data_IF_546794523516
#
_entry.id   IF_546794523516
#
_cell.length_a   1.000
_cell.length_b   1.000
_cell.length_c   1.000
_cell.angle_alpha   90.00
_cell.angle_beta   90.00
_cell.angle_gamma   90.00
#
_symmetry.space_group_name_H-M   'P 1'
#
loop_
_entity.id
_entity.type
_entity.pdbx_description
1 polymer ?
#
# COMPACT_ATOMS: atom_id res chain seq x y z
N UNK A 1 12.29 -6.92 34.81
CA UNK A 1 12.61 -6.29 32.82
C UNK A 1 12.30 -7.29 31.78
N UNK A 2 11.58 -7.37 31.17
CA UNK A 2 10.42 -8.20 30.53
C UNK A 2 11.56 -9.21 29.30
N UNK A 3 11.60 -10.23 29.84
CA UNK A 3 11.91 -11.70 28.87
C UNK A 3 12.10 -11.44 27.32
N UNK A 4 11.04 -10.60 27.15
CA UNK A 4 10.68 -10.23 25.77
C UNK A 4 11.70 -9.09 24.64
N UNK A 5 12.36 -8.30 25.98
CA UNK A 5 13.55 -7.16 24.97
C UNK A 5 14.79 -8.02 25.08
N UNK A 6 15.23 -9.11 25.32
CA UNK A 6 16.59 -10.08 25.19
C UNK A 6 16.24 -10.79 23.90
N UNK A 7 14.90 -11.09 23.73
CA UNK A 7 14.89 -11.59 22.00
C UNK A 7 15.16 -10.62 21.24
N UNK A 8 14.18 -9.20 21.03
CA UNK A 8 14.38 -7.90 20.17
C UNK A 8 15.97 -7.54 20.16
N UNK A 9 16.69 -7.75 20.94
CA UNK A 9 18.35 -7.23 21.47
C UNK A 9 18.95 -8.37 20.80
N UNK A 10 19.13 -9.36 21.05
CA UNK A 10 19.96 -10.49 20.55
C UNK A 10 19.76 -10.73 18.89
N UNK A 11 19.45 -9.47 18.04
CA UNK A 11 19.22 -10.17 16.62
C UNK A 11 20.05 -8.93 15.93
N UNK A 12 20.65 -8.22 16.02
CA UNK A 12 21.63 -7.03 16.26
C UNK A 12 22.91 -7.44 16.65
N UNK A 13 23.53 -8.11 16.12
CA UNK A 13 25.43 -8.04 15.57
C UNK A 13 25.70 -9.22 15.05
N UNK A 14 25.63 -9.22 13.80
CA UNK A 14 26.86 -10.01 12.44
C UNK A 14 27.24 -8.76 11.63
N UNK A 15 28.81 -7.95 12.00
CA UNK A 15 28.96 -7.36 11.05
C UNK A 15 29.75 -8.70 9.69
N UNK A 16 29.28 -8.12 8.33
CA UNK A 16 29.81 -8.39 7.06
C UNK A 16 28.86 -9.00 6.49
N UNK A 17 27.72 -9.09 6.03
CA UNK A 17 26.80 -9.11 4.82
C UNK A 17 26.75 -8.14 4.05
N UNK A 18 27.26 -8.12 2.68
CA UNK A 18 27.29 -7.39 1.91
C UNK A 18 26.14 -6.51 1.57
N UNK A 19 25.74 -5.09 1.45
CA UNK A 19 24.76 -3.74 1.68
C UNK A 19 23.95 -4.11 0.82
N UNK A 20 22.69 -5.15 0.60
CA UNK A 20 21.88 -5.51 0.14
C UNK A 20 20.85 -4.81 0.39
N UNK A 21 21.30 -2.89 0.25
CA UNK A 21 20.34 -1.86 0.34
C UNK A 21 18.70 -2.36 0.19
N UNK A 22 18.11 -2.57 1.02
CA UNK A 22 16.66 -2.76 0.97
C UNK A 22 16.36 -1.14 0.18
N UNK A 23 16.24 -1.30 -0.93
CA UNK A 23 15.25 0.21 -1.51
C UNK A 23 14.28 0.50 -0.40
N UNK A 24 14.80 1.29 0.87
CA UNK A 24 13.94 1.54 1.62
C UNK A 24 12.40 1.87 1.16
N UNK A 25 11.56 1.13 0.73
CA UNK A 25 10.03 1.14 0.04
C UNK A 25 9.59 2.05 1.06
N UNK A 26 9.44 3.66 0.73
CA UNK A 26 8.71 4.59 2.16
C UNK A 26 7.49 3.84 1.99
N UNK A 27 7.00 3.66 3.06
CA UNK A 27 5.54 3.49 3.44
C UNK A 27 4.92 4.69 2.90
N UNK A 28 3.72 3.92 1.81
CA UNK A 28 2.73 4.86 0.86
C UNK A 28 2.25 6.88 1.62
N UNK A 29 2.09 6.34 3.17
CA UNK A 29 2.09 7.82 3.84
C UNK A 29 3.86 8.60 4.43
N UNK A 30 4.82 8.15 3.89
CA UNK A 30 6.12 8.83 3.87
C UNK A 30 6.40 9.21 2.40
N UNK A 31 5.76 8.64 1.69
CA UNK A 31 6.01 9.25 0.02
C UNK A 31 5.46 10.46 -0.02
N UNK A 32 5.92 11.64 -0.49
CA UNK A 32 5.62 12.85 -0.80
C UNK A 32 4.43 12.68 -1.72
N UNK A 33 4.63 11.72 -3.12
CA UNK A 33 3.64 11.50 -4.36
C UNK A 33 2.26 10.94 -4.10
N UNK A 34 1.86 10.51 -3.03
CA UNK A 34 0.68 9.94 -1.93
C UNK A 34 -0.10 11.04 -1.08
N UNK A 35 -1.35 11.20 -1.46
CA UNK A 35 -2.04 11.88 -0.61
C UNK A 35 -3.37 10.85 0.36
N UNK A 36 -3.19 11.09 1.29
CA UNK A 36 -3.76 10.38 2.19
C UNK A 36 -5.49 10.70 1.82
N UNK A 37 -6.41 10.25 1.30
CA UNK A 37 -7.62 10.11 1.39
C UNK A 37 -8.75 9.32 1.83
N UNK A 38 -9.80 9.94 2.28
CA UNK A 38 -10.71 8.78 3.69
C UNK A 38 -12.17 8.98 2.85
N UNK A 39 -12.51 8.06 1.78
CA UNK A 39 -14.20 8.36 1.26
C UNK A 39 -15.03 7.26 1.94
N UNK A 40 -16.16 7.41 1.68
CA UNK A 40 -17.19 6.82 2.33
C UNK A 40 -17.95 5.51 1.40
N UNK A 41 -17.80 4.52 1.52
CA UNK A 41 -18.25 3.45 0.49
C UNK A 41 -19.75 2.14 1.16
N UNK A 42 -20.32 2.15 0.47
CA UNK A 42 -21.59 1.39 0.16
C UNK A 42 -20.90 0.13 1.01
N UNK A 43 -21.35 -0.84 2.22
CA UNK A 43 -20.68 -1.65 2.76
C UNK A 43 -20.35 -2.81 1.86
N UNK A 44 -21.92 -2.98 1.15
CA UNK A 44 -21.56 -3.99 -0.37
C UNK A 44 -20.15 -3.86 -1.21
N UNK A 45 -19.92 -2.19 -1.39
CA UNK A 45 -18.72 -2.11 -2.37
C UNK A 45 -17.85 -2.37 -1.61
N UNK A 46 -17.45 -1.42 0.14
CA UNK A 46 -16.50 -2.59 0.43
C UNK A 46 -16.21 -3.69 0.70
N UNK A 47 -17.16 -4.58 1.11
CA UNK A 47 -17.07 -6.24 0.72
C UNK A 47 -16.55 -6.45 -0.41
N UNK A 48 -17.06 -5.89 -1.80
CA UNK A 48 -16.31 -6.62 -2.89
C UNK A 48 -15.13 -5.98 -2.95
N UNK A 49 -14.55 -5.00 -2.39
CA UNK A 49 -13.01 -4.58 -3.05
C UNK A 49 -12.41 -5.53 -2.46
N UNK A 50 -12.60 -5.54 -0.85
CA UNK A 50 -11.97 -6.42 0.01
C UNK A 50 -11.79 -8.29 -0.48
N UNK A 51 -12.77 -8.52 -1.21
CA UNK A 51 -12.53 -9.65 -1.91
C UNK A 51 -11.67 -9.54 -3.13
N UNK A 52 -12.17 -8.55 -3.46
CA UNK A 52 -11.11 -8.55 -5.17
C UNK A 52 -9.56 -8.76 -4.82
N UNK A 53 -9.05 -7.56 -3.64
CA UNK A 53 -7.86 -7.67 -3.02
C UNK A 53 -7.56 -8.40 -2.57
N UNK A 54 -8.32 -9.44 -2.33
CA UNK A 54 -7.64 -10.67 -1.61
C UNK A 54 -7.60 -12.12 -2.48
N UNK A 55 -8.17 -11.56 -3.69
CA UNK A 55 -7.88 -12.71 -5.34
C UNK A 55 -6.94 -12.79 -5.54
N UNK A 56 -6.36 -11.08 -5.90
CA UNK A 56 -5.55 -10.70 -6.44
C UNK A 56 -4.47 -10.27 -6.19
N UNK A 57 -4.02 -10.44 -4.71
CA UNK A 57 -3.04 -10.21 -3.67
C UNK A 57 -2.65 -8.85 -3.89
N UNK A 58 -3.67 -7.74 -4.39
CA UNK A 58 -3.21 -6.76 -4.00
C UNK A 58 -3.73 -6.68 -3.30
N UNK A 59 -2.97 -5.03 -2.60
CA UNK A 59 -3.55 -3.86 -1.40
C UNK A 59 -5.16 -2.98 -2.33
N UNK A 60 -6.11 -2.99 -1.67
CA UNK A 60 -7.16 -2.48 -2.02
C UNK A 60 -7.12 -0.91 -2.39
N UNK A 61 -6.20 0.14 -1.46
CA UNK A 61 -5.38 0.98 -2.11
C UNK A 61 -4.99 1.22 -3.44
N UNK A 62 -4.29 0.21 -3.79
CA UNK A 62 -3.44 0.21 -5.18
C UNK A 62 -4.62 -0.17 -6.17
N UNK A 63 -5.63 -1.07 -5.59
CA UNK A 63 -7.23 -0.92 -6.83
C UNK A 63 -8.30 0.06 -6.91
N UNK A 64 -8.06 0.87 -5.67
CA UNK A 64 -8.75 2.08 -5.59
C UNK A 64 -8.04 3.05 -6.84
N UNK A 65 -6.37 2.88 -6.69
CA UNK A 65 -5.90 4.00 -7.71
C UNK A 65 -6.01 3.68 -8.85
N UNK A 66 -6.08 2.50 -9.38
CA UNK A 66 -6.71 1.95 -10.88
C UNK A 66 -7.53 2.49 -11.66
N UNK A 67 -8.79 1.63 -10.33
CA UNK A 67 -10.31 2.52 -10.53
C UNK A 67 -10.20 3.92 -11.07
N UNK A 68 -9.56 4.70 -9.96
CA UNK A 68 -10.07 6.12 -9.96
C UNK A 68 -9.29 6.53 -11.11
N UNK A 69 -7.86 6.08 -11.79
CA UNK A 69 -7.37 6.20 -12.88
C UNK A 69 -7.59 5.89 -14.29
N UNK A 70 -8.09 5.14 -14.25
CA UNK A 70 -9.05 4.37 -15.55
C UNK A 70 -10.08 5.30 -15.83
N UNK A 71 -11.36 5.56 -14.52
CA UNK A 71 -12.36 6.42 -14.67
C UNK A 71 -12.34 7.85 -15.23
N UNK A 72 -11.04 8.23 -14.71
CA UNK A 72 -10.69 10.11 -15.06
C UNK A 72 -9.96 9.82 -17.08
N UNK A 73 -9.26 8.56 -17.01
CA UNK A 73 -8.57 8.79 -18.17
C UNK A 73 -10.12 7.85 -19.72
N UNK A 74 -11.21 7.70 -18.99
CA UNK A 74 -12.17 7.66 -19.87
C UNK A 74 -13.02 9.08 -19.79
N UNK A 75 -13.23 9.89 -18.65
CA UNK A 75 -13.83 11.19 -18.92
C UNK A 75 -13.22 12.39 -19.58
N UNK A 76 -11.75 12.24 -19.52
CA UNK A 76 -11.12 13.22 -20.71
C UNK A 76 -11.10 12.68 -21.81
N UNK A 77 -11.10 11.06 -22.18
CA UNK A 77 -11.19 10.98 -23.42
C UNK A 77 -12.61 11.11 -23.89
N UNK A 78 -13.98 11.35 -23.27
CA UNK A 78 -15.30 11.81 -23.68
C UNK A 78 -14.89 13.50 -23.88
N UNK A 79 -14.23 14.04 -23.41
CA UNK A 79 -14.40 15.74 -23.29
C UNK A 79 -13.94 16.17 -24.43
N UNK A 80 -13.00 15.42 -24.87
CA UNK A 80 -11.89 15.72 -26.22
C UNK A 80 -12.63 15.85 -27.79
N UNK A 81 -14.04 14.88 -27.13
CA UNK A 81 -15.04 15.16 -28.95
C UNK A 81 -16.28 16.11 -28.31
#
# INVERSE_FOLDING_TARGET
>A
MSRFDDLLKAKKLKPGEPDLSPSVALSKSKDPNFVRTTVYLPKLLHRQLKSAAAQSGQEMSELVEKSVAQYLQQFDAEADI
#
